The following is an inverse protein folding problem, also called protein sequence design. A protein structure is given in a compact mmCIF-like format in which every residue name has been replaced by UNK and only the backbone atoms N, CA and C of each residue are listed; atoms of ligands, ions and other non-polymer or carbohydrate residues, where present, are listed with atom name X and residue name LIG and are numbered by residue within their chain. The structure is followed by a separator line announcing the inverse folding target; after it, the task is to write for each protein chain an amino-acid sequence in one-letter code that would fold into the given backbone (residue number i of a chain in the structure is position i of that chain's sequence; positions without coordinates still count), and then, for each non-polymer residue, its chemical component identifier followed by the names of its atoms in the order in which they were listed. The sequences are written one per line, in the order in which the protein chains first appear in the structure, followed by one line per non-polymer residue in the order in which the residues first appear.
data_IF_348937264571
#
_entry.id   IF_348937264571
#
_cell.length_a   1.000
_cell.length_b   1.000
_cell.length_c   1.000
_cell.angle_alpha   90.00
_cell.angle_beta   90.00
_cell.angle_gamma   90.00
#
_symmetry.space_group_name_H-M   'P 1'
#
loop_
_entity.id
_entity.type
_entity.pdbx_description
1 polymer ?
#
# COMPACT_ATOMS: atom_id res chain seq x y z
N UNK A 1 -9.86 -37.48 4.19
CA UNK A 1 -9.52 -36.88 5.55
C UNK A 1 -8.72 -35.45 5.04
N UNK A 2 -9.09 -34.64 4.20
CA UNK A 2 -8.52 -33.60 3.92
C UNK A 2 -9.12 -32.17 4.46
N UNK A 3 -10.33 -32.03 5.28
CA UNK A 3 -11.25 -31.35 5.65
C UNK A 3 -10.67 -30.71 6.76
N UNK A 4 -10.03 -31.47 7.71
CA UNK A 4 -9.40 -30.97 9.28
C UNK A 4 -8.50 -29.84 9.17
N UNK A 5 -7.49 -29.84 7.67
CA UNK A 5 -6.20 -29.40 8.02
C UNK A 5 -7.12 -27.93 7.17
N UNK A 6 -7.92 -27.89 6.60
CA UNK A 6 -8.21 -26.44 5.93
C UNK A 6 -8.94 -25.39 6.52
N UNK A 7 -9.33 -25.70 8.25
CA UNK A 7 -10.10 -24.94 9.28
C UNK A 7 -9.13 -24.34 9.70
N UNK A 8 -7.68 -24.90 10.34
CA UNK A 8 -6.89 -23.97 10.81
C UNK A 8 -6.10 -22.54 10.23
N UNK A 9 -5.85 -22.33 9.06
CA UNK A 9 -5.47 -21.12 8.84
C UNK A 9 -6.25 -20.51 8.67
N UNK A 10 -7.77 -20.55 8.09
CA UNK A 10 -8.85 -19.51 8.29
C UNK A 10 -8.81 -19.06 9.36
N UNK A 11 -9.59 -19.99 10.30
CA UNK A 11 -9.27 -19.48 11.69
C UNK A 11 -8.38 -18.60 12.36
N UNK A 12 -7.28 -18.99 11.88
CA UNK A 12 -5.83 -18.16 12.47
C UNK A 12 -5.91 -16.67 12.42
N UNK A 13 -6.32 -16.98 10.95
CA UNK A 13 -6.16 -15.57 10.06
C UNK A 13 -7.00 -14.22 10.90
N UNK A 14 -8.54 -15.38 11.16
CA UNK A 14 -9.49 -14.71 11.61
C UNK A 14 -9.18 -14.16 13.37
N UNK A 15 -8.49 -14.79 13.79
CA UNK A 15 -8.45 -14.45 15.08
C UNK A 15 -6.92 -13.71 15.15
N UNK A 16 -6.28 -13.63 14.26
CA UNK A 16 -5.02 -12.59 14.20
C UNK A 16 -5.68 -11.10 14.19
N UNK A 17 -6.26 -11.30 12.80
CA UNK A 17 -7.10 -9.80 12.10
C UNK A 17 -8.02 -9.00 13.52
N UNK A 18 -8.60 -10.08 14.04
CA UNK A 18 -9.76 -9.92 15.49
C UNK A 18 -8.37 -8.69 16.38
N UNK A 19 -6.87 -9.12 16.90
CA UNK A 19 -6.22 -9.11 17.65
C UNK A 19 -5.68 -7.48 17.37
N UNK A 20 -5.75 -7.23 15.53
CA UNK A 20 -5.13 -5.76 14.89
C UNK A 20 -5.07 -4.63 15.71
N UNK A 21 -6.42 -4.60 16.36
CA UNK A 21 -6.71 -3.14 16.64
C UNK A 21 -6.06 -2.97 18.32
N UNK A 22 -5.31 -4.25 18.73
CA UNK A 22 -4.38 -3.68 20.48
C UNK A 22 -3.23 -3.79 19.62
N UNK A 23 -2.91 -3.81 18.13
CA UNK A 23 -1.47 -3.62 17.65
C UNK A 23 -0.90 -3.00 16.68
N UNK A 24 -2.02 -1.69 16.74
CA UNK A 24 -1.85 -0.40 16.08
C UNK A 24 -1.14 0.72 17.29
N UNK A 25 -0.02 0.37 16.70
CA UNK A 25 1.20 1.26 17.34
C UNK A 25 0.92 3.02 16.49
N UNK A 26 0.44 3.10 18.22
CA UNK A 26 0.57 4.76 17.99
C UNK A 26 1.70 5.11 17.49
N UNK A 27 1.34 5.49 15.95
CA UNK A 27 3.03 6.77 15.25
C UNK A 27 3.13 7.33 16.95
N UNK A 28 3.67 8.02 17.21
CA UNK A 28 4.06 8.37 18.58
C UNK A 28 4.06 9.86 18.22
N UNK A 29 2.90 10.17 18.51
CA UNK A 29 2.40 11.19 18.79
C UNK A 29 3.66 12.20 19.89
N UNK A 30 4.52 13.20 18.88
CA UNK A 30 5.58 13.72 19.54
C UNK A 30 4.63 14.79 19.59
N UNK A 31 4.68 14.85 21.11
CA UNK A 31 3.78 16.32 21.32
C UNK A 31 4.57 17.36 21.31
N UNK A 32 5.56 17.47 20.31
CA UNK A 32 6.38 18.92 20.02
C UNK A 32 5.81 19.99 19.63
N UNK A 33 5.93 21.27 20.11
CA UNK A 33 5.09 22.11 19.20
C UNK A 33 5.62 22.71 17.80
N UNK A 34 7.08 22.32 17.55
CA UNK A 34 7.30 22.26 16.03
C UNK A 34 6.34 21.48 15.45
N UNK A 35 6.19 20.08 15.23
CA UNK A 35 5.43 19.20 14.87
C UNK A 35 4.00 19.53 14.02
N UNK A 36 2.96 20.30 15.63
CA UNK A 36 1.96 20.84 15.19
C UNK A 36 2.24 22.06 14.03
N UNK A 37 2.82 22.97 14.36
CA UNK A 37 2.74 24.04 13.28
C UNK A 37 3.53 23.42 11.85
N UNK A 38 4.16 22.35 11.37
CA UNK A 38 4.65 21.21 10.45
C UNK A 38 2.90 20.91 10.08
N UNK A 39 1.92 20.02 10.82
CA UNK A 39 0.85 20.02 10.53
C UNK A 39 -0.46 20.75 10.50
N UNK A 40 0.07 22.27 10.22
CA UNK A 40 -0.72 23.51 10.31
C UNK A 40 -1.22 23.14 8.57
N UNK A 41 -0.11 23.04 7.88
CA UNK A 41 -0.44 22.78 6.37
C UNK A 41 -0.16 21.17 5.43
N UNK A 42 -0.08 20.35 6.77
CA UNK A 42 -0.39 19.26 6.03
C UNK A 42 -2.03 18.54 6.13
N UNK A 43 -2.35 19.08 7.38
CA UNK A 43 -3.83 17.91 8.09
C UNK A 43 -5.06 17.81 7.25
N UNK A 44 -5.01 18.57 6.36
CA UNK A 44 -6.19 18.68 5.29
C UNK A 44 -6.04 17.49 4.15
N UNK A 45 -4.70 17.12 4.18
CA UNK A 45 -4.21 15.94 2.75
C UNK A 45 -3.22 15.01 3.61
N UNK A 46 -3.67 14.89 5.07
CA UNK A 46 -3.19 13.61 5.81
C UNK A 46 -3.84 12.49 5.72
N UNK A 47 -3.35 11.37 5.29
CA UNK A 47 -3.17 9.97 4.91
C UNK A 47 -4.15 9.31 6.13
N UNK A 48 -5.86 8.80 5.97
CA UNK A 48 -6.17 8.28 6.79
C UNK A 48 -6.14 7.05 7.25
N UNK A 49 -5.10 6.60 7.86
CA UNK A 49 -4.67 4.63 8.24
C UNK A 49 -5.99 3.85 8.38
N UNK A 50 -6.48 4.59 9.57
CA UNK A 50 -7.49 3.91 10.47
C UNK A 50 -8.69 3.49 9.21
N UNK A 51 -9.07 4.25 8.31
CA UNK A 51 -10.47 3.91 7.72
C UNK A 51 -9.55 2.56 6.85
N UNK A 52 -9.01 3.19 5.73
CA UNK A 52 -7.90 2.46 5.36
C UNK A 52 -7.92 0.79 5.79
N UNK A 53 -7.05 1.10 7.08
CA UNK A 53 -6.91 -0.81 7.62
C UNK A 53 -7.98 -1.11 7.87
N UNK A 54 -9.44 -0.75 8.02
CA UNK A 54 -10.68 -1.83 8.86
C UNK A 54 -10.91 -1.83 7.20
N UNK A 55 -11.60 -1.13 6.34
CA UNK A 55 -11.63 -1.24 5.06
C UNK A 55 -10.95 -2.87 4.29
N UNK A 56 -9.32 -2.63 4.44
CA UNK A 56 -8.92 -3.86 4.18
C UNK A 56 -8.77 -5.01 4.69
N UNK A 57 -8.79 -5.10 5.76
CA UNK A 57 -9.31 -6.21 6.86
C UNK A 57 -10.65 -6.62 6.71
N UNK A 58 -11.81 -5.71 6.23
CA UNK A 58 -12.60 -6.13 5.93
C UNK A 58 -12.99 -7.17 4.75
N UNK A 59 -12.17 -6.78 3.42
CA UNK A 59 -11.93 -7.23 2.37
C UNK A 59 -11.26 -8.70 2.50
N UNK A 60 -10.15 -8.75 3.24
CA UNK A 60 -9.48 -9.66 3.65
C UNK A 60 -10.75 -10.97 4.15
N UNK A 61 -11.31 -10.51 5.33
CA UNK A 61 -12.20 -11.53 5.55
C UNK A 61 -13.43 -12.17 5.19
N UNK A 62 -13.83 -10.92 3.73
CA UNK A 62 -14.56 -11.53 2.99
C UNK A 62 -14.06 -12.51 1.46
N UNK A 63 -12.78 -12.50 1.25
CA UNK A 63 -11.81 -13.28 0.66
C UNK A 63 -11.35 -14.76 1.61
N UNK A 64 -10.85 -14.74 2.39
CA UNK A 64 -11.27 -15.54 3.47
C UNK A 64 -12.57 -16.45 3.57
N UNK A 65 -13.79 -16.01 3.40
CA UNK A 65 -14.33 -16.67 3.88
C UNK A 65 -15.11 -17.36 2.41
N UNK A 66 -14.71 -17.14 1.41
CA UNK A 66 -14.82 -17.29 -0.11
C UNK A 66 -14.25 -18.81 -0.35
N UNK A 67 -13.02 -18.43 0.53
CA UNK A 67 -11.80 -19.74 0.08
C UNK A 67 -11.61 -20.04 -0.93
N UNK A 68 -11.36 -19.00 -1.46
CA UNK A 68 -10.83 -19.01 -2.94
C UNK A 68 -9.52 -19.53 -3.28
N UNK A 69 -8.35 -19.34 -2.06
CA UNK A 69 -7.01 -19.68 -1.92
C UNK A 69 -6.66 -21.39 -2.09
N UNK A 70 -7.81 -22.02 -2.26
CA UNK A 70 -7.82 -23.32 -2.35
C UNK A 70 -8.74 -24.02 -3.29
N UNK A 71 -9.46 -22.82 -4.38
CA UNK A 71 -10.66 -23.68 -5.53
C UNK A 71 -10.04 -23.01 -6.78
N UNK A 72 -9.00 -22.57 -6.66
CA UNK A 72 -7.99 -22.28 -7.96
C UNK A 72 -7.32 -23.16 -8.22
N UNK A 73 -7.12 -23.69 -9.66
CA UNK A 73 -6.17 -24.77 -10.17
C UNK A 73 -4.79 -23.76 -10.45
N UNK A 74 -3.67 -24.11 -10.60
CA UNK A 74 -2.41 -23.72 -10.77
C UNK A 74 -2.48 -23.07 -12.81
N UNK A 75 -3.40 -23.91 -13.65
CA UNK A 75 -3.77 -22.75 -14.48
C UNK A 75 -4.66 -21.61 -14.22
N UNK A 76 -5.33 -21.68 -13.32
CA UNK A 76 -6.53 -20.49 -13.34
C UNK A 76 -5.34 -19.21 -11.88
N UNK A 77 -4.40 -19.84 -11.57
CA UNK A 77 -3.78 -18.92 -10.49
C UNK A 77 -2.85 -18.03 -12.02
N UNK A 78 -2.11 -18.70 -12.77
CA UNK A 78 -0.99 -18.14 -13.62
C UNK A 78 -2.03 -17.41 -14.39
N UNK A 79 -3.14 -17.49 -15.01
CA UNK A 79 -3.90 -16.54 -15.83
C UNK A 79 -4.32 -15.30 -14.98
N UNK A 80 -5.12 -15.64 -13.36
CA UNK A 80 -5.16 -14.45 -12.64
C UNK A 80 -4.16 -13.44 -12.75
N UNK A 81 -2.52 -13.92 -12.44
CA UNK A 81 -1.18 -13.16 -12.10
C UNK A 81 -1.20 -12.52 -13.77
N UNK A 82 -1.53 -13.66 -14.61
CA UNK A 82 -0.74 -12.37 -15.86
C UNK A 82 -1.76 -11.61 -16.25
N UNK A 83 -3.53 -11.33 -15.69
CA UNK A 83 -4.30 -10.60 -16.01
C UNK A 83 -3.81 -9.08 -15.30
N UNK A 84 -3.72 -9.79 -14.24
CA UNK A 84 -3.49 -8.77 -12.85
C UNK A 84 -1.87 -7.70 -13.73
N UNK A 85 -1.07 -8.13 -13.59
CA UNK A 85 0.05 -7.51 -14.37
C UNK A 85 -0.12 -7.30 -15.55
N UNK A 86 -1.11 -7.43 -16.70
CA UNK A 86 -1.34 -7.27 -17.89
C UNK A 86 -2.38 -5.41 -17.78
N UNK A 87 -3.27 -5.69 -16.60
CA UNK A 87 -3.89 -4.25 -16.31
C UNK A 87 -3.47 -3.39 -15.42
N UNK A 88 -2.25 -4.05 -14.46
CA UNK A 88 -1.45 -2.98 -14.21
C UNK A 88 -0.41 -2.56 -15.32
N UNK A 89 -0.26 -2.63 -16.30
CA UNK A 89 0.92 -1.90 -17.16
C UNK A 89 0.11 -1.58 -18.05
N UNK A 90 -0.91 -1.65 -18.46
CA UNK A 90 -2.30 -0.35 -19.02
C UNK A 90 -2.66 0.76 -18.20
N UNK A 91 -2.66 0.59 -17.05
CA UNK A 91 -3.38 1.28 -16.41
C UNK A 91 -1.42 2.58 -16.62
N UNK A 92 -0.48 2.38 -16.32
CA UNK A 92 0.36 2.85 -15.83
C UNK A 92 0.83 3.37 -17.15
N UNK A 93 0.11 2.72 -18.48
CA UNK A 93 0.46 3.33 -19.89
C UNK A 93 -0.78 4.73 -19.77
N UNK A 94 -1.60 4.09 -19.33
CA UNK A 94 -2.63 5.16 -19.59
C UNK A 94 -2.07 6.44 -19.10
N UNK A 95 -1.83 6.06 -17.66
CA UNK A 95 -1.17 7.44 -16.51
C UNK A 95 -0.26 8.53 -17.01
N UNK A 96 0.63 7.88 -17.36
CA UNK A 96 1.53 8.28 -18.45
C UNK A 96 1.20 8.91 -19.74
N UNK A 97 0.50 8.79 -20.48
CA UNK A 97 -0.25 9.22 -21.55
C UNK A 97 -0.93 10.37 -20.85
N UNK A 98 -1.83 10.16 -19.91
CA UNK A 98 -2.54 11.40 -19.49
C UNK A 98 -1.44 12.34 -19.10
N UNK A 99 -0.84 11.90 -18.21
CA UNK A 99 0.47 13.09 -18.04
C UNK A 99 1.51 13.81 -19.18
N UNK A 100 1.84 12.88 -20.01
CA UNK A 100 2.06 13.85 -21.25
C UNK A 100 1.05 14.82 -22.03
N UNK A 101 0.23 14.18 -21.82
CA UNK A 101 -1.25 15.04 -22.48
C UNK A 101 -1.21 16.64 -21.94
N UNK A 102 -1.41 16.54 -20.64
CA UNK A 102 -1.80 17.84 -19.55
C UNK A 102 -0.81 18.38 -19.69
N UNK A 103 1.51 17.57 -19.83
CA UNK A 103 2.11 18.52 -20.43
C UNK A 103 1.98 19.36 -21.08
N UNK A 104 1.24 19.22 -22.40
CA UNK A 104 1.28 19.68 -23.55
C UNK A 104 0.72 21.49 -23.44
N UNK A 105 1.24 22.38 -23.64
CA UNK A 105 0.68 23.88 -23.48
C UNK A 105 -0.40 23.56 -24.70
N UNK A 106 -0.19 22.71 -25.70
CA UNK A 106 -1.05 23.40 -26.93
C UNK A 106 -2.38 22.40 -26.44
N UNK A 107 -2.92 21.82 -25.51
CA UNK A 107 -4.05 20.49 -25.67
C UNK A 107 -4.88 21.28 -24.47
N UNK A 108 -6.05 21.81 -24.68
CA UNK A 108 -6.73 22.51 -23.68
C UNK A 108 -7.51 20.50 -23.01
N UNK A 109 -7.56 21.22 -21.54
CA UNK A 109 -8.42 20.10 -20.83
C UNK A 109 -9.60 19.76 -21.25
N UNK A 110 -10.38 20.39 -21.93
CA UNK A 110 -11.85 20.21 -22.54
C UNK A 110 -11.99 19.45 -23.58
N UNK A 111 -10.44 18.83 -24.17
CA UNK A 111 -10.23 17.90 -25.37
C UNK A 111 -11.09 16.64 -24.85
N UNK A 112 -12.09 16.17 -26.21
CA UNK A 112 -12.80 14.79 -26.11
C UNK A 112 -12.12 13.59 -26.25
N UNK A 113 -10.81 13.94 -26.89
CA UNK A 113 -9.77 12.80 -26.96
C UNK A 113 -9.65 12.44 -25.39
N UNK A 114 -9.21 13.68 -24.09
CA UNK A 114 -8.73 13.21 -22.81
C UNK A 114 -9.69 12.72 -22.09
N UNK A 115 -11.48 13.38 -21.76
CA UNK A 115 -12.41 12.56 -21.54
C UNK A 115 -12.03 11.34 -22.14
N UNK A 116 -12.20 10.71 -23.33
CA UNK A 116 -11.79 8.88 -23.24
C UNK A 116 -10.34 8.53 -22.73
N UNK A 117 -9.49 9.13 -22.21
CA UNK A 117 -8.84 8.33 -22.01
C UNK A 117 -9.19 7.96 -20.05
N UNK A 118 -9.46 9.45 -19.51
CA UNK A 118 -9.69 9.17 -18.09
C UNK A 118 -10.77 8.32 -17.93
N UNK A 119 -12.23 7.85 -18.66
CA UNK A 119 -13.40 6.75 -18.63
C UNK A 119 -12.04 5.50 -19.28
N UNK A 120 -10.95 5.69 -19.97
CA UNK A 120 -10.55 4.10 -19.92
C UNK A 120 -9.98 3.88 -18.99
N UNK A 121 -9.13 4.63 -18.63
CA UNK A 121 -7.84 4.24 -16.91
C UNK A 121 -9.25 4.00 -16.02
N UNK A 122 -10.21 4.72 -15.53
CA UNK A 122 -11.18 4.33 -14.62
C UNK A 122 -12.00 2.73 -15.02
N UNK A 123 -12.55 2.45 -16.53
CA UNK A 123 -12.78 1.60 -16.82
C UNK A 123 -11.47 0.07 -16.17
N UNK A 124 -10.29 0.34 -16.96
CA UNK A 124 -8.93 -0.34 -16.53
C UNK A 124 -9.24 -0.78 -15.06
N UNK A 125 -8.72 0.16 -13.92
CA UNK A 125 -8.93 0.47 -12.24
C UNK A 125 -9.93 -0.13 -11.92
N UNK A 126 -11.15 -0.07 -12.65
CA UNK A 126 -12.24 -1.74 -12.18
C UNK A 126 -11.73 -2.86 -12.32
N UNK A 127 -11.66 -3.16 -13.99
CA UNK A 127 -10.97 -4.18 -14.11
C UNK A 127 -10.39 -4.82 -13.29
N UNK A 128 -9.26 -3.97 -13.26
CA UNK A 128 -7.89 -4.41 -12.30
C UNK A 128 -8.55 -4.76 -10.58
N UNK A 129 -9.30 -4.29 -10.37
CA UNK A 129 -9.96 -4.11 -8.77
C UNK A 129 -10.35 -6.24 -8.70
N UNK A 130 -10.83 -6.32 -9.89
CA UNK A 130 -11.52 -7.50 -9.80
C UNK A 130 -10.26 -8.90 -9.32
N UNK A 131 -9.54 -8.67 -9.98
CA UNK A 131 -8.57 -9.41 -10.34
C UNK A 131 -7.30 -9.49 -9.16
N UNK A 132 -6.87 -7.63 -8.25
CA UNK A 132 -5.91 -7.79 -7.31
C UNK A 132 -6.65 -8.57 -6.02
N UNK A 133 -7.40 -8.62 -5.73
CA UNK A 133 -8.29 -9.11 -4.69
C UNK A 133 -7.84 -10.81 -4.74
N UNK A 134 -7.73 -11.49 -5.99
CA UNK A 134 -7.47 -12.63 -5.87
C UNK A 134 -6.27 -12.91 -6.13
N UNK A 135 -5.38 -12.14 -6.93
CA UNK A 135 -3.93 -12.31 -6.95
C UNK A 135 -2.99 -12.14 -5.73
N UNK A 136 -3.76 -11.14 -4.48
CA UNK A 136 -3.08 -10.59 -3.33
C UNK A 136 -3.23 -12.37 -2.93
N UNK A 137 -4.92 -12.82 -2.74
CA UNK A 137 -4.30 -14.12 -1.73
C UNK A 137 -3.42 -14.99 -2.54
N UNK A 138 -3.26 -15.21 -3.73
CA UNK A 138 -2.10 -16.20 -4.15
C UNK A 138 -0.82 -15.90 -3.77
N UNK A 139 -0.48 -14.93 -4.21
CA UNK A 139 1.03 -14.16 -3.45
C UNK A 139 1.17 -14.14 -1.80
N UNK A 140 0.19 -13.71 -1.14
CA UNK A 140 0.42 -14.46 -0.08
C UNK A 140 0.28 -15.45 0.56
N UNK A 141 -0.32 -16.65 -0.28
CA UNK A 141 0.04 -17.89 0.36
C UNK A 141 1.49 -18.28 -0.11
N UNK A 142 2.05 -18.15 -1.76
CA UNK A 142 2.96 -18.64 -1.94
C UNK A 142 4.27 -18.07 -1.01
N UNK A 143 3.75 -17.14 -0.62
CA UNK A 143 5.27 -16.28 0.14
C UNK A 143 4.99 -17.43 1.72
N UNK A 144 3.57 -17.26 2.14
CA UNK A 144 3.87 -18.27 3.46
C UNK A 144 4.48 -19.60 2.98
N UNK A 145 4.18 -19.98 2.22
CA UNK A 145 4.53 -21.74 1.72
C UNK A 145 6.30 -21.32 1.90
N UNK A 146 6.76 -20.38 0.72
CA UNK A 146 8.38 -20.22 1.20
C UNK A 146 8.47 -19.86 2.52
N UNK A 147 8.03 -19.17 3.15
CA UNK A 147 8.14 -18.81 4.45
C UNK A 147 8.81 -20.01 5.74
N UNK A 148 7.45 -20.61 5.07
CA UNK A 148 7.22 -22.20 6.01
C UNK A 148 8.60 -22.77 5.87
N UNK A 149 9.45 -22.86 4.44
CA UNK A 149 10.21 -23.57 4.06
C UNK A 149 11.64 -23.15 4.76
N UNK A 150 11.87 -21.84 4.98
CA UNK A 150 12.36 -21.09 5.60
C UNK A 150 12.83 -21.17 6.98
N UNK A 151 11.63 -21.85 7.82
CA UNK A 151 11.21 -21.99 9.15
C UNK A 151 10.95 -20.61 9.96
N UNK A 152 11.01 -19.74 9.00
CA UNK A 152 10.17 -18.48 9.75
C UNK A 152 8.68 -18.87 9.78
N UNK A 153 8.16 -19.91 10.32
CA UNK A 153 6.98 -20.11 10.33
C UNK A 153 6.58 -20.84 11.80
N UNK A 154 5.36 -20.44 12.55
CA UNK A 154 5.20 -20.84 13.66
C UNK A 154 3.94 -22.33 13.18
N UNK A 155 4.13 -23.50 13.67
CA UNK A 155 3.31 -24.80 13.37
C UNK A 155 3.09 -24.74 11.17
N UNK A 156 4.12 -24.26 10.93
CA UNK A 156 3.92 -23.75 9.23
C UNK A 156 2.69 -22.81 8.79
N UNK A 157 2.62 -21.90 9.72
CA UNK A 157 2.37 -20.63 9.44
C UNK A 157 2.73 -19.28 9.86
N UNK A 158 3.43 -18.21 9.21
CA UNK A 158 4.01 -17.09 9.01
C UNK A 158 3.63 -16.44 10.70
N UNK A 159 4.19 -15.78 11.71
CA UNK A 159 2.89 -15.00 12.61
C UNK A 159 3.90 -13.88 12.80
N UNK A 160 3.46 -12.59 11.86
CA UNK A 160 2.05 -12.32 11.69
C UNK A 160 1.74 -13.34 10.59
N UNK A 161 0.37 -13.77 9.93
CA UNK A 161 -0.22 -13.89 8.58
C UNK A 161 0.62 -13.23 7.37
N UNK A 162 1.15 -13.56 6.49
CA UNK A 162 1.22 -12.53 5.25
C UNK A 162 0.12 -11.67 4.44
N UNK A 163 -0.20 -10.35 4.71
CA UNK A 163 -1.22 -9.96 4.49
C UNK A 163 -1.16 -8.97 3.84
N UNK A 164 -1.20 -8.30 2.32
CA UNK A 164 -0.95 -7.04 1.91
C UNK A 164 -2.49 -6.38 0.78
N UNK A 165 -2.16 -5.50 0.47
CA UNK A 165 -3.29 -4.62 -0.64
C UNK A 165 -2.87 -4.28 -1.07
N UNK A 166 -2.80 -4.07 -2.71
CA UNK A 166 -2.42 -3.29 -4.01
C UNK A 166 -3.44 -2.65 -3.60
N UNK A 167 -2.74 -0.91 -3.32
CA UNK A 167 -3.40 0.36 -3.25
C UNK A 167 -2.22 1.34 -3.51
N UNK A 168 -3.06 2.36 -3.83
CA UNK A 168 -2.56 3.86 -4.15
C UNK A 168 -2.01 4.11 -2.59
N UNK A 169 -0.35 4.80 -2.84
CA UNK A 169 0.13 4.87 -1.70
C UNK A 169 0.25 6.47 -1.45
N UNK A 170 -0.05 6.54 0.17
CA UNK A 170 0.65 7.42 0.96
C UNK A 170 1.87 8.61 0.30
N UNK A 171 1.86 9.42 0.08
CA UNK A 171 3.34 10.46 -0.20
C UNK A 171 3.73 10.79 1.41
N UNK A 172 5.32 10.82 1.17
CA UNK A 172 5.89 10.93 2.28
C UNK A 172 6.12 12.52 2.58
N UNK A 173 5.98 13.06 3.49
CA UNK A 173 5.98 14.66 3.68
C UNK A 173 7.35 14.61 4.63
N UNK A 174 8.50 14.66 4.02
CA UNK A 174 9.78 14.64 5.12
C UNK A 174 9.94 16.36 5.23
N UNK A 175 10.34 16.38 6.29
CA UNK A 175 10.82 17.92 6.48
C UNK A 175 11.78 17.68 7.99
N UNK A 176 12.88 18.66 7.44
CA UNK A 176 14.36 18.43 7.88
C UNK A 176 14.76 19.96 8.34
N UNK A 177 15.47 20.49 9.22
CA UNK A 177 16.16 21.72 9.44
C UNK A 177 17.39 21.90 8.09
N UNK A 178 17.73 23.13 7.52
CA UNK A 178 18.51 23.37 6.67
C UNK A 178 20.35 23.25 7.27
N UNK A 179 20.40 23.37 8.18
CA UNK A 179 21.85 23.17 8.96
C UNK A 179 22.50 21.62 9.55
N UNK A 180 21.56 21.08 9.73
CA UNK A 180 22.07 19.94 10.30
C UNK A 180 21.15 18.62 9.30
N UNK A 181 21.91 17.44 8.94
CA UNK A 181 21.31 16.35 8.23
C UNK A 181 20.24 15.55 9.98
N UNK A 182 19.29 15.60 9.75
CA UNK A 182 18.19 15.44 10.69
C UNK A 182 17.11 15.31 10.14
N UNK A 183 15.91 14.74 10.78
CA UNK A 183 14.62 14.40 9.77
C UNK A 183 13.36 14.79 11.10
N UNK A 184 13.05 15.96 11.02
CA UNK A 184 11.94 16.48 12.45
C UNK A 184 10.62 16.05 12.05
N UNK A 185 10.10 15.88 10.59
CA UNK A 185 9.11 15.10 10.38
C UNK A 185 9.01 14.29 9.27
N UNK A 186 7.92 13.22 9.08
CA UNK A 186 7.52 12.40 8.67
C UNK A 186 6.32 12.12 8.61
N UNK A 187 5.28 12.62 7.42
CA UNK A 187 3.95 12.08 7.57
C UNK A 187 3.28 12.11 6.18
N UNK A 188 2.32 11.13 6.41
CA UNK A 188 1.78 10.40 5.44
C UNK A 188 0.92 11.72 4.60
N UNK A 189 1.02 11.75 3.31
CA UNK A 189 -0.33 12.30 3.02
C UNK A 189 -1.10 11.62 1.47
N UNK A 190 -2.08 11.91 1.46
CA UNK A 190 -2.94 11.65 0.54
C UNK A 190 -2.01 11.08 -0.74
N UNK A 191 -2.72 10.01 -1.25
CA UNK A 191 -1.88 9.77 -2.56
C UNK A 191 -2.31 10.88 -3.82
N UNK A 192 -3.37 11.45 -3.85
CA UNK A 192 -4.04 12.47 -4.86
C UNK A 192 -3.41 13.94 -4.99
N UNK A 193 -2.52 14.27 -4.10
CA UNK A 193 -2.22 15.50 -4.44
C UNK A 193 -1.55 15.88 -6.05
N UNK A 194 -1.64 17.41 -6.21
CA UNK A 194 -1.20 17.88 -7.64
C UNK A 194 -0.07 18.22 -7.33
N UNK A 195 0.55 18.46 -8.77
CA UNK A 195 1.54 18.98 -8.49
C UNK A 195 1.82 20.72 -8.11
N UNK A 196 0.98 21.18 -8.43
CA UNK A 196 0.57 22.65 -7.50
C UNK A 196 0.42 22.02 -6.18
N UNK A 197 -0.53 21.76 -5.96
CA UNK A 197 -0.53 21.45 -4.34
C UNK A 197 0.95 20.99 -3.44
N UNK A 198 1.57 20.27 -4.21
CA UNK A 198 2.82 19.46 -3.51
C UNK A 198 3.99 20.98 -3.51
N UNK A 199 3.76 21.72 -4.62
CA UNK A 199 5.19 23.16 -4.67
C UNK A 199 4.62 23.89 -3.73
N UNK A 200 2.70 23.82 -3.54
CA UNK A 200 2.59 24.91 -2.83
C UNK A 200 2.82 24.41 -1.01
N UNK A 201 2.93 23.62 -0.60
CA UNK A 201 3.18 22.92 0.85
C UNK A 201 4.13 23.37 0.78
N UNK A 202 5.23 22.32 0.02
CA UNK A 202 6.51 22.47 0.31
C UNK A 202 7.36 24.01 0.11
N UNK A 203 6.61 25.00 -0.69
CA UNK A 203 7.34 26.36 -0.65
C UNK A 203 6.87 26.99 0.50
N UNK A 204 5.50 27.00 0.41
CA UNK A 204 4.32 27.53 1.80
C UNK A 204 5.67 27.58 3.14
N UNK A 205 5.85 26.01 3.39
CA UNK A 205 6.86 25.30 4.88
C UNK A 205 8.10 25.76 4.87
N UNK A 206 8.76 26.03 3.64
CA UNK A 206 9.99 26.41 3.66
C UNK A 206 10.41 27.77 3.94
N UNK A 207 9.68 28.57 3.32
CA UNK A 207 9.45 30.31 3.84
C UNK A 207 8.89 30.44 4.94
N UNK A 208 8.03 30.02 5.37
CA UNK A 208 7.82 30.11 6.90
C UNK A 208 8.17 29.80 8.35
N UNK A 209 9.27 28.31 7.61
CA UNK A 209 9.25 27.83 9.04
C UNK A 209 10.87 27.58 9.01
N UNK A 210 11.24 28.45 7.89
CA UNK A 210 13.08 28.12 7.48
C UNK A 210 13.53 26.75 7.20
N UNK A 211 12.80 25.88 6.61
CA UNK A 211 12.83 24.42 6.71
C UNK A 211 12.89 23.98 5.44
N UNK A 212 13.55 22.44 5.13
CA UNK A 212 13.50 21.92 3.90
C UNK A 212 12.85 20.48 4.01
N UNK A 213 11.74 21.37 2.96
CA UNK A 213 10.03 19.89 3.09
C UNK A 213 10.29 19.74 1.68
N UNK A 214 10.22 18.06 1.80
CA UNK A 214 10.02 17.25 0.25
C UNK A 214 8.76 16.38 0.47
N UNK A 215 8.17 16.13 -0.43
CA UNK A 215 6.90 15.44 -0.79
C UNK A 215 7.65 14.30 -1.79
N UNK A 216 7.17 13.41 -1.41
CA UNK A 216 7.76 12.08 -2.25
C UNK A 216 7.06 10.82 -2.17
N UNK A 217 7.48 10.16 -3.27
CA UNK A 217 6.56 8.61 -3.50
C UNK A 217 7.15 8.02 -2.99
N UNK A 218 6.38 6.34 -2.23
CA UNK A 218 7.04 5.76 -1.60
C UNK A 218 6.65 4.42 -1.84
N UNK A 219 7.34 3.11 -1.69
CA UNK A 219 7.18 1.44 -2.25
C UNK A 219 5.88 0.80 -1.71
N UNK A 220 5.93 1.09 -0.41
CA UNK A 220 5.14 0.70 0.23
C UNK A 220 4.92 0.71 1.42
N UNK A 221 4.19 0.38 2.27
CA UNK A 221 3.41 1.03 3.63
C UNK A 221 3.57 -0.13 5.04
N UNK A 222 4.33 -0.40 5.62
CA UNK A 222 4.12 -1.57 7.25
C UNK A 222 3.09 -1.81 7.79
N UNK A 223 2.23 -1.06 7.23
CA UNK A 223 0.54 -1.42 7.98
C UNK A 223 0.24 -2.98 8.16
N UNK A 224 -1.08 -3.63 8.92
CA UNK A 224 -1.42 -4.46 8.90
C UNK A 224 -2.83 -5.12 8.51
N UNK A 225 -3.18 -5.16 7.05
CA UNK A 225 -2.60 -5.85 6.31
C UNK A 225 -1.45 -4.45 5.42
N UNK A 226 -0.64 -4.99 4.86
CA UNK A 226 0.71 -4.22 4.42
C UNK A 226 0.16 -3.73 2.80
N UNK A 227 0.66 -2.15 2.94
CA UNK A 227 -0.03 -1.18 1.28
C UNK A 227 1.13 -1.46 0.18
N UNK A 228 0.89 -2.10 -0.47
CA UNK A 228 1.90 -2.79 -1.72
C UNK A 228 1.37 -2.05 -2.66
N UNK A 229 2.47 -1.09 -3.56
CA UNK A 229 1.84 -0.35 -4.77
C UNK A 229 1.66 -1.51 -5.78
N UNK A 230 0.57 -1.36 -6.84
CA UNK A 230 0.39 -2.03 -8.02
C UNK A 230 1.57 -1.75 -8.87
N UNK A 231 2.18 -3.39 -9.31
CA UNK A 231 2.94 -3.21 -10.19
C UNK A 231 2.95 -4.20 -11.16
N UNK A 232 3.80 -4.22 -12.57
CA UNK A 232 3.39 -5.15 -13.23
C UNK A 232 4.80 -5.88 -13.66
N UNK A 233 5.73 -5.38 -12.76
CA UNK A 233 6.99 -6.03 -12.36
C UNK A 233 7.37 -7.15 -11.38
N UNK A 234 6.79 -8.33 -11.42
CA UNK A 234 6.45 -9.50 -10.89
C UNK A 234 7.54 -9.32 -9.56
N UNK A 235 9.04 -9.62 -9.53
CA UNK A 235 10.24 -9.59 -9.03
C UNK A 235 10.35 -8.30 -7.83
N UNK A 236 9.51 -7.14 -8.32
CA UNK A 236 9.79 -6.27 -7.47
C UNK A 236 8.64 -5.83 -6.51
N UNK A 237 7.49 -6.62 -7.20
CA UNK A 237 6.35 -7.12 -5.97
C UNK A 237 6.70 -7.93 -5.02
N UNK A 238 6.59 -9.16 -5.17
CA UNK A 238 7.35 -10.20 -4.86
C UNK A 238 8.15 -9.50 -3.20
N UNK A 239 9.40 -8.78 -4.20
CA UNK A 239 10.59 -8.41 -2.84
C UNK A 239 9.51 -7.74 -2.01
N UNK A 240 9.08 -6.68 -2.71
CA UNK A 240 8.30 -5.45 -1.69
C UNK A 240 7.32 -6.34 -0.80
N UNK A 241 6.47 -7.35 -1.25
CA UNK A 241 5.56 -7.88 -0.58
C UNK A 241 5.85 -8.34 0.81
N UNK A 242 7.69 -9.59 0.92
CA UNK A 242 8.16 -9.75 1.60
C UNK A 242 8.89 -8.89 2.60
N UNK A 243 9.48 -7.41 2.15
CA UNK A 243 9.76 -6.34 2.42
C UNK A 243 8.59 -5.62 3.85
N UNK A 244 7.64 -5.69 3.40
CA UNK A 244 6.52 -5.35 4.39
C UNK A 244 6.19 -6.13 5.52
N UNK A 245 6.32 -7.50 4.70
CA UNK A 245 5.75 -8.37 5.64
C UNK A 245 7.39 -8.03 7.08
N UNK A 246 8.21 -8.40 6.16
CA UNK A 246 9.20 -8.06 7.65
C UNK A 246 9.23 -7.32 8.17
N UNK A 247 8.77 -6.33 8.01
CA UNK A 247 8.56 -4.72 9.47
C UNK A 247 7.63 -5.80 10.05
N UNK A 248 6.27 -6.17 10.05
CA UNK A 248 5.28 -6.66 10.65
C UNK A 248 5.77 -7.79 11.32
N UNK A 249 6.83 -8.74 10.79
CA UNK A 249 6.95 -9.78 11.33
C UNK A 249 8.22 -9.25 12.75
N UNK A 250 8.76 -8.08 12.52
CA UNK A 250 10.04 -7.54 13.00
C UNK A 250 9.78 -7.01 14.46
N UNK A 251 8.35 -6.08 14.01
CA UNK A 251 7.25 -5.28 14.94
C UNK A 251 6.94 -6.26 16.33
N UNK A 252 7.05 -7.17 16.17
CA UNK A 252 7.02 -8.63 17.11
C UNK A 252 8.06 -9.19 18.19
N UNK A 253 8.83 -8.33 17.78
CA UNK A 253 10.00 -8.98 17.87
C UNK A 253 11.05 -7.88 18.90
N UNK A 254 12.12 -8.55 19.70
CA UNK A 254 13.20 -7.23 20.17
C UNK A 254 13.46 -6.27 19.18
N UNK A 255 13.78 -6.31 18.00
CA UNK A 255 14.27 -5.39 16.63
C UNK A 255 13.40 -4.62 16.35
N UNK A 256 12.41 -4.48 16.63
CA UNK A 256 11.11 -3.81 16.30
C UNK A 256 10.85 -3.00 17.36
N UNK A 257 10.77 -3.33 18.47
CA UNK A 257 10.14 -2.32 19.78
C UNK A 257 11.32 -1.32 20.14
N UNK A 258 12.09 -0.87 19.79
CA UNK A 258 13.34 0.34 18.98
C UNK A 258 12.00 1.57 19.46
#
# INVERSE_FOLDING_TARGET
MQIRNAIKPTLYILSFLLLIPLLVTRSNVDINAQIEQIRAYSRMHEFEFFGWSVDAVWEKLQMYSLGLPKRLSQENTRGVIDQTMHLARQIRLLENQINQTLADPAIQADDISMFDLFKELEQTESDYRLFASVSETIFEQQISEVLSQKQLSFSGQPIPPVLFRFSPLPKALIVSPRDVIRQDANLSLTPNLSLEQILTIEQQMADDLDVAAYITDIGGVGTYPAMVLQSFNLEWLISTVAHEWAHNYLTLRPLGIN
#
